data_IF_169642734160
#
_entry.id   IF_169642734160
#
_cell.length_a   1.000
_cell.length_b   1.000
_cell.length_c   1.000
_cell.angle_alpha   90.00
_cell.angle_beta   90.00
_cell.angle_gamma   90.00
#
_symmetry.space_group_name_H-M   'P 1'
#
loop_
_entity.id
_entity.type
_entity.pdbx_description
1 polymer ?
#
# COMPACT_ATOMS: atom_id res chain seq x y z
N UNK A 1 -19.38 32.87 -11.06
CA UNK A 1 -18.72 33.18 -10.11
C UNK A 1 -18.24 31.70 -9.05
N UNK A 2 -18.94 31.06 -8.86
CA UNK A 2 -19.05 29.80 -7.84
C UNK A 2 -18.26 28.13 -8.60
N UNK A 3 -17.99 28.44 -10.32
CA UNK A 3 -17.60 27.86 -10.87
C UNK A 3 -16.02 27.57 -10.64
N UNK A 4 -15.06 29.03 -10.68
CA UNK A 4 -14.28 29.64 -10.54
C UNK A 4 -13.44 28.84 -9.08
N UNK A 5 -14.30 29.27 -7.72
CA UNK A 5 -13.73 28.36 -6.65
C UNK A 5 -13.58 27.42 -6.62
N UNK A 6 -14.78 26.33 -7.05
CA UNK A 6 -14.82 25.08 -7.66
C UNK A 6 -13.78 24.20 -7.51
N UNK A 7 -12.77 24.97 -8.94
CA UNK A 7 -11.84 24.49 -9.63
C UNK A 7 -10.51 24.68 -8.48
N UNK A 8 -10.32 25.91 -7.67
CA UNK A 8 -9.63 26.11 -6.83
C UNK A 8 -9.25 25.33 -5.85
N UNK A 9 -10.21 24.61 -5.08
CA UNK A 9 -9.80 23.81 -3.82
C UNK A 9 -8.69 22.93 -4.51
N UNK A 10 -9.06 21.51 -5.41
CA UNK A 10 -7.94 20.87 -6.13
C UNK A 10 -6.54 21.74 -6.66
N UNK A 11 -6.84 22.84 -6.81
CA UNK A 11 -5.27 23.02 -7.14
C UNK A 11 -4.67 24.17 -5.59
N UNK A 12 -4.92 24.14 -4.70
CA UNK A 12 -4.57 24.35 -3.26
C UNK A 12 -4.10 23.65 -2.55
N UNK A 13 -4.85 22.29 -3.01
CA UNK A 13 -4.10 20.66 -2.02
C UNK A 13 -2.85 20.42 -2.76
N UNK A 14 -3.42 20.49 -4.00
CA UNK A 14 -1.61 19.96 -4.99
C UNK A 14 -0.64 20.60 -4.35
N UNK A 15 -1.19 22.28 -4.70
CA UNK A 15 0.16 23.18 -4.32
C UNK A 15 0.88 22.70 -2.74
N UNK A 16 0.31 22.50 -1.83
CA UNK A 16 0.05 22.51 -0.60
C UNK A 16 0.88 20.45 -0.22
N UNK A 17 0.54 19.82 -1.19
CA UNK A 17 0.94 18.41 -1.22
C UNK A 17 2.35 18.97 -1.89
N UNK A 18 2.87 19.26 -2.64
CA UNK A 18 3.89 19.64 -3.75
C UNK A 18 4.91 20.21 -2.72
N UNK A 19 4.23 21.25 -1.97
CA UNK A 19 4.91 22.10 -0.71
C UNK A 19 5.81 20.62 0.15
N UNK A 20 5.01 20.34 0.78
CA UNK A 20 5.50 18.90 1.66
C UNK A 20 5.90 17.99 1.11
N UNK A 21 5.97 17.63 -0.08
CA UNK A 21 6.69 16.47 -0.98
C UNK A 21 8.16 16.84 -1.31
N UNK A 22 8.19 18.28 -1.29
CA UNK A 22 9.84 19.55 -2.13
C UNK A 22 10.31 19.56 -0.73
N UNK A 23 9.18 19.96 0.17
CA UNK A 23 9.81 20.27 1.83
C UNK A 23 10.52 19.10 2.07
N UNK A 24 9.88 18.02 2.15
CA UNK A 24 10.47 16.86 3.11
C UNK A 24 11.46 16.81 2.37
N UNK A 25 11.41 15.76 0.89
CA UNK A 25 12.36 15.63 0.24
C UNK A 25 14.10 16.26 -0.01
N UNK A 26 13.85 17.42 0.33
CA UNK A 26 14.74 18.57 0.08
C UNK A 26 15.45 19.16 1.83
N UNK A 27 14.60 18.75 2.66
CA UNK A 27 14.98 19.24 3.74
C UNK A 27 14.93 18.77 5.01
N UNK A 28 13.61 17.95 5.12
CA UNK A 28 13.27 17.26 6.56
C UNK A 28 13.84 15.74 6.26
N UNK A 29 13.73 15.29 5.06
CA UNK A 29 13.89 13.73 4.97
C UNK A 29 13.14 12.66 6.12
N UNK A 30 11.79 13.10 6.41
CA UNK A 30 11.42 12.03 7.48
C UNK A 30 10.52 11.62 7.01
N UNK A 31 10.54 9.50 6.98
CA UNK A 31 9.70 9.07 6.56
C UNK A 31 8.76 9.08 6.96
N UNK A 32 8.27 9.09 8.31
CA UNK A 32 6.92 9.66 8.84
C UNK A 32 6.26 10.51 7.90
N UNK A 33 6.80 11.70 7.63
CA UNK A 33 6.33 12.79 7.25
C UNK A 33 5.56 12.26 5.47
N UNK A 34 6.38 11.50 4.89
CA UNK A 34 6.67 11.11 3.91
C UNK A 34 5.37 10.04 3.35
N UNK A 35 5.41 9.23 4.53
CA UNK A 35 4.23 7.85 4.67
C UNK A 35 3.16 8.87 4.59
N UNK A 36 3.10 9.53 5.22
CA UNK A 36 1.37 10.22 5.56
C UNK A 36 1.35 10.94 4.14
N UNK A 37 2.51 12.01 3.66
CA UNK A 37 2.22 12.75 2.29
C UNK A 37 1.61 11.42 1.25
N UNK A 38 2.46 10.15 1.02
CA UNK A 38 2.00 9.37 0.37
C UNK A 38 0.40 8.71 0.31
N UNK A 39 0.20 8.52 1.40
CA UNK A 39 -1.07 7.96 1.77
C UNK A 39 -2.21 9.16 1.61
N UNK A 40 -1.51 10.41 1.98
CA UNK A 40 -2.84 11.34 1.75
C UNK A 40 -2.94 11.67 0.62
N UNK A 41 -1.77 11.44 -0.53
CA UNK A 41 -1.93 11.60 -2.08
C UNK A 41 -2.34 10.61 -2.95
N UNK A 42 -2.32 9.38 -2.46
CA UNK A 42 -3.00 8.20 -2.61
C UNK A 42 -4.32 8.19 -2.56
N UNK A 43 -5.17 9.14 -1.63
CA UNK A 43 -6.38 9.06 -1.46
C UNK A 43 -7.01 9.99 -2.18
N UNK A 44 -6.46 11.46 -2.05
CA UNK A 44 -7.02 12.30 -2.76
C UNK A 44 -6.87 12.31 -4.37
N UNK A 45 -5.54 12.39 -4.90
CA UNK A 45 -5.41 11.84 -6.37
C UNK A 45 -5.80 10.55 -6.75
N UNK A 46 -5.92 9.57 -5.87
CA UNK A 46 -6.56 8.01 -6.17
C UNK A 46 -7.79 8.60 -6.60
N UNK A 47 -8.79 9.60 -5.84
CA UNK A 47 -9.98 10.26 -5.73
C UNK A 47 -10.60 10.19 -7.18
N UNK A 48 -9.54 11.41 -7.62
CA UNK A 48 -9.61 12.09 -9.20
C UNK A 48 -9.63 11.56 -10.31
N UNK A 49 -8.16 10.32 -9.98
CA UNK A 49 -7.99 9.07 -11.14
C UNK A 49 -9.40 8.37 -11.51
N UNK A 50 -9.64 8.07 -10.20
CA UNK A 50 -10.70 7.11 -9.66
C UNK A 50 -11.79 7.23 -10.81
N UNK A 51 -12.22 8.75 -11.19
CA UNK A 51 -13.35 9.52 -11.91
C UNK A 51 -13.36 8.71 -13.15
N UNK A 52 -12.22 8.43 -13.75
CA UNK A 52 -11.76 8.03 -15.05
C UNK A 52 -11.87 6.38 -15.29
N UNK A 53 -11.16 5.75 -14.48
CA UNK A 53 -11.36 4.30 -14.53
C UNK A 53 -12.93 4.00 -13.61
N UNK A 54 -12.99 4.59 -12.74
CA UNK A 54 -14.43 3.94 -11.85
C UNK A 54 -15.56 5.00 -12.31
N UNK A 55 -16.07 5.62 -12.76
CA UNK A 55 -16.57 6.88 -13.19
C UNK A 55 -18.12 6.88 -12.51
N UNK A 56 -18.28 5.39 -11.99
CA UNK A 56 -19.75 5.10 -11.60
C UNK A 56 -19.87 4.87 -10.16
N UNK A 57 -18.86 4.94 -9.66
CA UNK A 57 -18.60 4.30 -8.39
C UNK A 57 -17.89 6.00 -7.35
N UNK A 58 -18.44 5.94 -6.34
CA UNK A 58 -18.06 6.92 -5.21
C UNK A 58 -17.73 6.61 -4.04
N UNK A 59 -16.56 7.84 -3.36
CA UNK A 59 -16.16 7.83 -2.13
C UNK A 59 -15.33 7.05 -2.40
N UNK A 60 -15.10 5.84 -1.20
CA UNK A 60 -13.74 4.80 -0.73
C UNK A 60 -13.26 4.35 -1.78
N UNK A 61 -14.42 3.90 -2.48
CA UNK A 61 -14.26 2.48 -3.49
C UNK A 61 -13.54 3.38 -4.79
N UNK A 62 -14.00 4.71 -5.20
CA UNK A 62 -13.43 5.34 -6.12
C UNK A 62 -12.01 5.85 -5.92
N UNK A 63 -11.93 5.94 -4.59
CA UNK A 63 -10.28 6.16 -4.44
C UNK A 63 -9.29 5.30 -4.55
N UNK A 64 -10.13 4.19 -4.37
CA UNK A 64 -9.45 2.22 -3.90
C UNK A 64 -8.62 2.02 -5.27
N UNK A 65 -9.93 2.43 -6.40
CA UNK A 65 -9.72 1.69 -7.85
C UNK A 65 -8.36 2.70 -8.63
N UNK A 66 -8.68 4.75 -8.08
CA UNK A 66 -7.81 5.29 -8.61
C UNK A 66 -6.38 5.64 -8.01
N UNK A 67 -6.03 4.87 -6.80
CA UNK A 67 -4.77 4.89 -6.28
C UNK A 67 -4.47 3.30 -6.53
N UNK A 68 -4.73 2.14 -6.68
CA UNK A 68 -3.93 1.33 -7.66
C UNK A 68 -3.87 1.50 -8.94
N UNK A 69 -4.67 1.94 -9.86
CA UNK A 69 -4.23 2.27 -10.85
C UNK A 69 -3.38 3.51 -11.16
N UNK A 70 -3.14 4.57 -10.13
CA UNK A 70 -1.89 5.64 -10.13
C UNK A 70 -0.57 4.62 -9.57
N UNK A 71 -0.32 3.68 -8.49
CA UNK A 71 0.42 3.34 -8.48
C UNK A 71 0.83 1.91 -9.49
N UNK A 72 -0.08 1.52 -10.00
CA UNK A 72 0.39 0.77 -11.57
C UNK A 72 0.84 1.60 -12.84
N UNK A 73 0.46 2.74 -12.77
CA UNK A 73 0.52 3.83 -13.65
C UNK A 73 2.43 4.62 -13.41
N UNK A 74 2.17 4.80 -12.08
CA UNK A 74 3.91 4.79 -11.20
C UNK A 74 4.64 3.55 -11.49
N UNK A 75 4.44 2.53 -11.50
CA UNK A 75 5.12 1.17 -12.12
C UNK A 75 5.76 1.32 -13.23
N UNK A 76 4.81 1.69 -14.06
CA UNK A 76 5.27 1.33 -15.58
C UNK A 76 5.54 2.61 -16.05
N UNK A 77 5.41 3.73 -16.01
CA UNK A 77 6.52 5.33 -16.31
C UNK A 77 7.49 4.93 -15.46
N UNK A 78 7.58 5.11 -14.19
CA UNK A 78 9.37 4.60 -13.85
C UNK A 78 9.79 3.49 -14.52
N UNK A 79 9.58 2.64 -14.47
CA UNK A 79 9.96 1.34 -15.40
C UNK A 79 10.45 1.81 -16.69
N UNK A 80 9.23 2.57 -17.62
CA UNK A 80 10.40 3.06 -18.83
C UNK A 80 11.29 4.17 -18.72
N UNK A 81 11.24 4.53 -17.56
CA UNK A 81 12.26 5.76 -16.90
C UNK A 81 13.62 5.03 -16.65
N UNK A 82 13.35 4.01 -15.80
CA UNK A 82 14.94 3.11 -15.65
C UNK A 82 15.60 2.52 -16.73
N UNK A 83 14.69 2.24 -17.53
CA UNK A 83 15.16 1.46 -19.32
C UNK A 83 16.00 2.41 -20.65
N UNK A 84 15.15 3.91 -20.66
CA UNK A 84 15.43 4.53 -20.99
C UNK A 84 16.88 5.32 -21.03
N UNK A 85 16.97 5.30 -19.60
CA UNK A 85 17.87 6.07 -18.66
C UNK A 85 18.53 5.26 -17.22
N UNK A 86 18.15 6.29 -16.21
CA UNK A 86 18.15 5.60 -14.73
C UNK A 86 16.89 6.28 -14.12
N UNK A 87 16.41 5.77 -13.20
CA UNK A 87 15.30 6.14 -12.26
C UNK A 87 16.39 7.24 -11.05
N UNK A 88 16.25 7.92 -11.27
CA UNK A 88 17.07 8.65 -9.82
C UNK A 88 16.33 9.66 -9.02
N UNK A 89 16.76 10.36 -8.12
CA UNK A 89 15.59 11.30 -7.22
C UNK A 89 14.54 12.03 -8.03
N UNK A 90 15.52 12.96 -8.51
CA UNK A 90 14.61 13.90 -9.67
C UNK A 90 13.72 13.14 -10.67
N UNK A 91 13.86 11.76 -11.36
CA UNK A 91 12.73 11.34 -11.45
C UNK A 91 11.59 10.99 -10.47
N UNK A 92 11.66 10.00 -9.79
CA UNK A 92 11.32 9.63 -8.36
C UNK A 92 10.33 11.33 -8.29
N UNK A 93 11.17 12.09 -7.88
CA UNK A 93 10.16 13.47 -7.50
C UNK A 93 9.47 13.92 -8.44
N UNK A 94 9.67 13.74 -9.60
CA UNK A 94 9.12 14.35 -10.87
C UNK A 94 7.67 13.68 -10.71
N UNK A 95 8.00 12.20 -11.42
CA UNK A 95 6.53 11.83 -11.14
C UNK A 95 5.89 12.01 -9.98
N UNK A 96 6.33 11.98 -8.87
CA UNK A 96 5.58 12.26 -7.52
C UNK A 96 4.55 13.49 -8.01
N UNK A 97 5.51 14.79 -8.47
CA UNK A 97 5.10 15.96 -8.53
C UNK A 97 3.97 16.28 -9.75
N UNK A 98 4.11 15.01 -11.12
CA UNK A 98 2.90 15.20 -11.42
C UNK A 98 2.03 14.63 -11.19
N UNK A 99 1.88 13.48 -10.06
CA UNK A 99 0.64 12.98 -9.58
C UNK A 99 -0.72 13.60 -9.35
N UNK A 100 -0.51 14.65 -9.03
CA UNK A 100 -1.75 15.79 -8.61
C UNK A 100 -2.06 16.65 -9.95
N UNK A 101 -1.29 17.47 -10.63
CA UNK A 101 -1.73 17.65 -11.94
C UNK A 101 -2.32 16.99 -12.85
N UNK A 102 -2.05 15.49 -12.87
CA UNK A 102 -1.73 14.80 -14.28
C UNK A 102 -3.65 14.05 -13.69
N UNK A 103 -3.67 13.56 -12.38
CA UNK A 103 -5.16 13.38 -11.77
C UNK A 103 -5.95 14.21 -12.06
N UNK A 104 -5.47 15.83 -11.76
CA UNK A 104 -6.41 16.79 -11.90
C UNK A 104 -6.76 16.57 -13.88
N UNK A 105 -6.02 17.25 -14.04
CA UNK A 105 -6.44 17.07 -16.03
C UNK A 105 -7.68 16.02 -16.36
N UNK A 106 -7.35 14.48 -15.86
CA UNK A 106 -7.90 13.37 -16.27
C UNK A 106 -9.00 13.61 -15.21
N UNK A 107 -9.48 14.04 -14.34
CA UNK A 107 -10.62 14.21 -13.75
C UNK A 107 -11.47 15.15 -14.21
N UNK A 108 -11.20 15.92 -14.81
CA UNK A 108 -11.91 17.18 -15.80
C UNK A 108 -12.85 16.54 -16.81
N UNK A 109 -12.21 15.46 -17.41
CA UNK A 109 -12.83 15.39 -19.03
C UNK A 109 -13.75 14.13 -18.53
N UNK A 110 -14.21 13.50 -17.44
CA UNK A 110 -15.02 12.68 -17.06
C UNK A 110 -15.78 13.12 -16.04
N UNK A 111 -17.65 13.66 -16.39
CA UNK A 111 -18.89 13.30 -15.37
C UNK A 111 -19.49 11.99 -15.57
N UNK A 112 -19.56 11.23 -14.70
CA UNK A 112 -21.19 10.30 -14.61
C UNK A 112 -22.05 10.59 -14.61
N UNK A 113 -22.72 10.23 -15.37
CA UNK A 113 -24.05 10.31 -16.27
C UNK A 113 -25.17 9.79 -14.74
N UNK A 114 -24.27 8.36 -14.62
CA UNK A 114 -25.46 7.90 -13.46
C UNK A 114 -24.51 6.91 -12.59
N UNK A 115 -24.29 7.78 -11.00
CA UNK A 115 -23.28 7.40 -10.47
C UNK A 115 -24.35 6.10 -9.58
N UNK A 116 -23.70 4.93 -9.18
CA UNK A 116 -24.06 4.29 -8.50
C UNK A 116 -23.20 4.27 -7.39
N UNK A 117 -23.97 4.54 -6.28
CA UNK A 117 -23.97 4.38 -4.65
C UNK A 117 -23.81 3.39 -4.20
N UNK A 118 -22.78 2.22 -4.04
CA UNK A 118 -23.19 0.86 -3.64
C UNK A 118 -23.08 1.06 -1.80
N UNK A 119 -23.00 2.38 -1.17
CA UNK A 119 -22.72 2.28 0.01
C UNK A 119 -24.01 2.96 0.71
N UNK A 120 -24.81 3.51 -0.10
CA UNK A 120 -26.30 4.02 -0.24
C UNK A 120 -26.90 3.39 0.63
N UNK A 121 -27.02 1.72 0.75
CA UNK A 121 -27.63 0.78 1.09
C UNK A 121 -28.39 1.18 2.46
N UNK A 122 -29.35 0.87 2.68
CA UNK A 122 -30.28 0.75 3.86
C UNK A 122 -29.27 0.13 5.25
N UNK A 123 -29.24 1.30 6.11
CA UNK A 123 -28.30 0.57 7.43
C UNK A 123 -28.93 -0.40 8.08
N UNK A 124 -27.71 -1.42 7.58
CA UNK A 124 -27.58 -2.92 7.78
C UNK A 124 -27.44 -2.66 9.28
N UNK A 125 -28.10 -3.56 10.29
CA UNK A 125 -27.98 -3.61 11.31
C UNK A 125 -27.32 -4.69 11.86
N UNK A 126 -26.12 -4.74 12.11
CA UNK A 126 -24.87 -5.98 12.11
C UNK A 126 -25.07 -6.68 13.52
N UNK A 127 -25.50 -7.99 13.65
CA UNK A 127 -26.41 -8.90 14.99
C UNK A 127 -24.83 -9.04 15.80
N UNK A 128 -25.30 -8.79 17.00
CA UNK A 128 -25.00 -9.23 17.97
C UNK A 128 -23.19 -10.50 18.03
N UNK A 129 -23.57 -11.45 17.47
CA UNK A 129 -22.57 -12.48 16.97
C UNK A 129 -21.92 -12.28 16.59
N UNK A 130 -22.28 -11.60 15.31
CA UNK A 130 -21.22 -10.74 14.32
C UNK A 130 -19.78 -10.21 14.67
N UNK A 131 -20.29 -9.37 15.84
CA UNK A 131 -19.65 -8.26 16.40
C UNK A 131 -18.46 -9.08 17.36
N UNK A 132 -19.11 -10.14 17.95
CA UNK A 132 -18.24 -10.63 18.59
C UNK A 132 -17.32 -11.60 17.97
N UNK A 133 -17.79 -12.40 16.86
CA UNK A 133 -17.24 -13.16 15.89
C UNK A 133 -15.94 -12.06 15.35
N UNK A 134 -15.60 -10.90 14.89
CA UNK A 134 -14.68 -9.89 14.29
C UNK A 134 -13.87 -9.55 15.71
N UNK A 135 -14.71 -9.15 16.98
CA UNK A 135 -13.81 -9.42 17.60
C UNK A 135 -12.87 -9.69 18.51
N UNK A 136 -13.00 -11.32 18.47
CA UNK A 136 -12.38 -12.40 18.91
C UNK A 136 -11.55 -12.95 17.85
N UNK A 137 -11.48 -12.55 16.50
CA UNK A 137 -10.87 -12.92 15.07
C UNK A 137 -9.82 -11.77 15.36
N UNK A 138 -10.00 -10.65 15.51
CA UNK A 138 -9.09 -9.32 15.52
C UNK A 138 -7.79 -9.57 16.63
N UNK A 139 -8.45 -10.22 18.43
CA UNK A 139 -7.93 -10.55 19.39
C UNK A 139 -6.80 -11.50 18.93
N UNK A 140 -7.59 -12.52 18.14
CA UNK A 140 -6.78 -13.77 17.46
C UNK A 140 -5.22 -13.34 16.59
N UNK A 141 -5.65 -12.08 16.27
CA UNK A 141 -4.63 -11.79 15.11
C UNK A 141 -3.76 -11.05 15.70
N UNK A 142 -4.25 -10.16 16.45
CA UNK A 142 -3.18 -9.61 17.48
C UNK A 142 -2.30 -10.29 18.17
N UNK A 143 -2.96 -11.58 18.97
CA UNK A 143 -2.41 -12.39 19.58
C UNK A 143 -1.27 -13.14 18.90
N UNK A 144 -1.28 -13.39 17.70
CA UNK A 144 -0.72 -13.81 16.13
C UNK A 144 0.40 -13.21 16.19
N UNK A 145 0.28 -11.84 15.77
CA UNK A 145 1.31 -11.04 15.49
C UNK A 145 1.99 -11.36 16.74
N UNK A 146 1.82 -10.39 17.96
CA UNK A 146 2.57 -10.59 19.03
C UNK A 146 3.20 -11.57 19.31
N UNK A 147 2.67 -12.42 19.18
CA UNK A 147 3.86 -14.32 19.26
C UNK A 147 4.66 -14.37 18.26
N UNK A 148 4.52 -13.77 17.12
CA UNK A 148 4.95 -13.93 16.20
C UNK A 148 6.52 -12.72 16.41
N UNK A 149 5.90 -11.77 16.60
CA UNK A 149 7.40 -10.71 16.78
C UNK A 149 8.14 -10.75 18.04
N UNK A 150 7.76 -11.74 18.86
CA UNK A 150 7.77 -12.26 20.38
C UNK A 150 9.10 -13.74 20.06
N UNK A 151 8.99 -14.62 18.74
CA UNK A 151 9.97 -15.33 18.22
C UNK A 151 10.50 -14.63 17.38
N UNK A 152 10.94 -13.56 16.88
CA UNK A 152 12.23 -13.06 16.75
C UNK A 152 13.44 -13.42 16.81
N UNK A 153 13.90 -13.87 15.73
CA UNK A 153 15.28 -14.29 15.54
C UNK A 153 16.53 -13.96 14.88
N UNK A 154 17.71 -13.66 15.72
CA UNK A 154 18.54 -13.98 14.41
C UNK A 154 19.72 -14.53 14.02
N UNK A 155 19.79 -15.89 14.23
CA UNK A 155 20.33 -17.13 14.50
C UNK A 155 19.87 -17.61 12.50
N UNK A 156 20.81 -18.57 12.34
CA UNK A 156 21.06 -19.42 11.17
C UNK A 156 20.18 -20.74 11.06
N UNK A 157 18.88 -20.67 11.35
CA UNK A 157 18.02 -21.63 11.43
C UNK A 157 17.01 -21.51 10.45
N UNK A 158 16.86 -23.06 9.84
CA UNK A 158 15.98 -23.47 8.61
C UNK A 158 15.22 -23.00 8.14
N UNK A 159 14.21 -22.72 9.09
CA UNK A 159 12.78 -22.13 9.05
C UNK A 159 12.12 -21.19 9.90
N UNK A 160 11.30 -20.38 9.43
CA UNK A 160 10.19 -19.83 10.84
C UNK A 160 10.21 -20.57 11.94
N UNK A 161 9.70 -21.56 10.95
CA UNK A 161 8.72 -22.86 11.62
C UNK A 161 9.62 -23.09 13.11
N UNK A 162 10.43 -22.92 13.75
CA UNK A 162 11.01 -23.87 14.12
C UNK A 162 11.60 -23.07 15.78
N UNK A 163 11.38 -21.43 14.97
CA UNK A 163 11.08 -20.97 16.70
C UNK A 163 9.76 -20.21 17.11
N UNK A 164 8.81 -20.11 15.89
CA UNK A 164 7.38 -19.75 16.17
C UNK A 164 6.85 -20.89 17.18
N UNK A 165 5.98 -20.61 18.13
CA UNK A 165 5.37 -21.26 19.06
C UNK A 165 3.97 -21.93 19.03
N UNK A 166 3.78 -23.18 19.17
CA UNK A 166 2.45 -23.75 18.44
C UNK A 166 1.20 -23.03 19.07
N UNK A 167 1.53 -21.91 20.10
CA UNK A 167 0.47 -20.85 20.44
C UNK A 167 -0.49 -19.83 19.14
N UNK A 168 0.88 -19.81 18.54
CA UNK A 168 0.60 -18.91 16.89
C UNK A 168 -0.24 -19.80 16.28
N UNK A 169 -0.12 -20.48 16.08
CA UNK A 169 -1.12 -21.46 15.12
C UNK A 169 -1.93 -21.75 15.44
N UNK A 170 -2.36 -21.92 17.02
CA UNK A 170 -3.73 -21.84 17.72
C UNK A 170 -4.87 -20.58 17.47
N UNK A 171 -4.29 -19.38 17.57
CA UNK A 171 -4.24 -18.56 17.42
C UNK A 171 -4.80 -17.65 16.09
N UNK A 172 -3.99 -18.04 15.39
CA UNK A 172 -3.88 -17.73 13.67
C UNK A 172 -5.23 -18.55 13.45
N UNK A 173 -5.13 -20.27 13.71
CA UNK A 173 -6.44 -20.83 13.56
C UNK A 173 -8.02 -20.58 13.78
N UNK A 174 -8.09 -19.71 15.11
CA UNK A 174 -9.59 -19.21 15.14
C UNK A 174 -9.32 -18.30 14.80
N UNK A 175 -8.88 -17.25 14.72
CA UNK A 175 -8.77 -16.27 13.28
C UNK A 175 -9.48 -16.62 12.15
N UNK A 176 -9.09 -17.12 11.96
CA UNK A 176 -9.20 -18.26 10.17
C UNK A 176 -10.82 -18.86 10.39
N UNK A 177 -10.85 -19.62 11.76
CA UNK A 177 -11.95 -19.67 11.78
C UNK A 177 -13.55 -18.49 11.96
N UNK A 178 -12.83 -17.88 12.25
CA UNK A 178 -14.20 -16.53 12.86
C UNK A 178 -14.20 -15.92 11.02
N UNK A 179 -13.31 -15.95 10.57
CA UNK A 179 -12.97 -15.33 8.75
C UNK A 179 -13.87 -16.50 7.85
N UNK A 180 -13.79 -17.47 8.13
CA UNK A 180 -14.67 -18.46 7.24
C UNK A 180 -16.25 -18.76 8.13
N UNK A 181 -16.23 -18.51 9.31
CA UNK A 181 -17.56 -18.16 9.53
C UNK A 181 -18.56 -17.00 9.19
N UNK A 182 -17.87 -15.62 9.15
CA UNK A 182 -18.33 -14.84 8.51
C UNK A 182 -18.59 -14.73 6.82
N UNK A 183 -17.33 -15.66 5.75
CA UNK A 183 -17.89 -15.72 4.43
C UNK A 183 -18.85 -16.49 4.12
N UNK A 184 -18.53 -17.91 4.96
CA UNK A 184 -19.95 -18.43 5.02
C UNK A 184 -21.41 -18.10 5.04
N UNK A 185 -21.72 -17.28 6.07
CA UNK A 185 -22.79 -15.96 6.60
C UNK A 185 -22.79 -14.82 4.76
N UNK A 186 -22.10 -14.72 4.13
CA UNK A 186 -22.22 -14.36 2.84
C UNK A 186 -22.85 -12.75 3.34
N UNK A 187 -23.13 -12.24 4.10
CA UNK A 187 -23.78 -10.71 4.81
C UNK A 187 -23.20 -9.86 4.45
N UNK A 188 -22.02 -9.71 5.35
CA UNK A 188 -21.20 -8.68 6.45
C UNK A 188 -20.21 -8.61 5.43
N UNK A 189 -19.99 -7.94 3.89
CA UNK A 189 -18.96 -8.27 3.59
C UNK A 189 -17.87 -7.50 4.02
N UNK A 190 -18.19 -5.99 4.39
CA UNK A 190 -17.61 -4.65 4.53
C UNK A 190 -16.71 -4.93 5.89
N UNK A 191 -17.34 -5.81 7.17
CA UNK A 191 -16.25 -6.16 8.27
C UNK A 191 -15.74 -7.64 7.62
N UNK A 192 -16.05 -8.54 6.67
CA UNK A 192 -15.55 -9.46 6.13
C UNK A 192 -14.21 -9.26 5.74
N UNK A 193 -14.40 -8.62 4.50
CA UNK A 193 -13.20 -8.43 3.46
C UNK A 193 -12.08 -8.02 4.33
N UNK A 194 -12.28 -6.66 5.09
CA UNK A 194 -11.10 -6.29 5.73
C UNK A 194 -10.22 -6.82 6.75
N UNK A 195 -11.04 -7.91 7.41
CA UNK A 195 -10.66 -9.04 8.36
C UNK A 195 -9.91 -10.04 7.54
N UNK A 196 -9.92 -10.55 6.70
CA UNK A 196 -9.54 -11.49 5.90
C UNK A 196 -8.60 -11.25 4.91
N UNK A 197 -8.50 -9.62 4.54
CA UNK A 197 -6.81 -9.08 4.41
C UNK A 197 -6.25 -9.17 5.18
N UNK A 198 -6.70 -8.69 6.38
CA UNK A 198 -5.75 -8.34 7.94
C UNK A 198 -5.12 -9.63 8.28
N UNK A 199 -6.13 -11.05 7.95
CA UNK A 199 -5.81 -12.33 8.10
C UNK A 199 -4.69 -12.78 6.69
N UNK A 200 -4.99 -12.80 5.71
CA UNK A 200 -3.70 -12.77 4.98
C UNK A 200 -2.84 -11.84 5.28
N UNK A 201 -2.19 -10.87 5.39
CA UNK A 201 -1.23 -9.97 5.72
C UNK A 201 -0.54 -10.39 7.16
N UNK A 202 -1.16 -11.04 8.07
CA UNK A 202 -0.71 -11.78 9.27
C UNK A 202 0.09 -13.17 9.21
N UNK A 203 -0.37 -13.27 7.75
CA UNK A 203 0.37 -14.83 7.75
C UNK A 203 1.58 -14.60 6.57
N UNK A 204 1.64 -13.46 5.57
CA UNK A 204 2.16 -13.13 5.00
C UNK A 204 3.84 -12.31 5.61
N UNK A 205 3.12 -11.51 6.75
CA UNK A 205 4.35 -10.95 7.07
C UNK A 205 4.91 -11.41 8.52
N UNK A 206 4.76 -12.77 8.90
CA UNK A 206 4.98 -13.85 9.58
C UNK A 206 6.83 -14.14 9.23
N UNK A 207 7.22 -14.25 8.16
CA UNK A 207 9.02 -14.22 7.52
C UNK A 207 9.79 -12.81 8.11
N UNK A 208 9.18 -11.30 7.67
CA UNK A 208 9.62 -9.81 8.33
C UNK A 208 9.27 -9.71 9.48
N UNK A 209 8.44 -10.59 10.68
CA UNK A 209 8.73 -10.35 12.08
C UNK A 209 9.63 -11.57 12.27
N UNK A 210 9.63 -12.34 11.87
CA UNK A 210 10.24 -14.07 12.73
C UNK A 210 11.47 -13.23 12.66
N UNK A 211 12.58 -13.08 11.29
CA UNK A 211 13.40 -12.75 10.82
C UNK A 211 13.68 -11.18 10.34
N UNK A 212 13.84 -10.91 11.08
CA UNK A 212 14.21 -8.71 11.32
C UNK A 212 15.49 -8.46 10.19
N UNK A 213 16.40 -9.50 10.37
CA UNK A 213 17.41 -9.63 9.19
C UNK A 213 17.06 -9.28 8.15
N UNK A 214 16.22 -10.24 7.85
CA UNK A 214 15.54 -11.21 6.30
C UNK A 214 15.46 -12.73 6.38
N UNK A 215 14.52 -12.93 5.64
CA UNK A 215 14.55 -14.20 5.43
C UNK A 215 14.94 -15.24 4.31
N UNK A 216 16.28 -15.61 4.41
CA UNK A 216 17.19 -16.44 3.47
C UNK A 216 18.34 -14.77 3.04
N UNK A 217 18.45 -15.09 1.75
CA UNK A 217 19.78 -14.80 1.35
C UNK A 217 19.08 -14.14 -0.08
N UNK A 218 17.67 -13.94 -0.17
CA UNK A 218 16.74 -13.15 -1.21
C UNK A 218 16.79 -11.62 -1.05
N UNK A 219 16.05 -11.52 0.22
CA UNK A 219 15.83 -9.81 0.85
C UNK A 219 17.26 -9.17 0.52
N UNK A 220 18.32 -10.06 0.72
CA UNK A 220 19.98 -9.18 0.58
C UNK A 220 20.41 -8.74 -0.97
N UNK A 221 19.93 -9.54 -1.70
CA UNK A 221 20.57 -9.55 -2.89
C UNK A 221 19.37 -7.69 -3.60
N UNK A 222 18.17 -8.30 -3.00
CA UNK A 222 17.44 -7.15 -3.49
C UNK A 222 17.24 -5.75 -3.01
N UNK A 223 18.20 -5.64 -1.96
CA UNK A 223 18.14 -4.22 -1.27
C UNK A 223 19.07 -4.00 -1.46
N UNK A 224 20.41 -4.62 -1.77
CA UNK A 224 21.67 -4.33 -2.60
C UNK A 224 21.75 -3.59 -4.14
N UNK A 225 20.77 -4.02 -4.82
CA UNK A 225 20.49 -3.64 -5.92
C UNK A 225 19.60 -2.71 -5.77
N UNK A 226 19.06 -2.85 -5.27
CA UNK A 226 18.31 -1.17 -5.04
C UNK A 226 18.76 0.09 -4.46
N UNK A 227 19.82 -0.21 -3.12
CA UNK A 227 20.22 0.46 -2.71
C UNK A 227 21.84 0.70 -3.64
N UNK A 228 22.10 0.13 -4.61
CA UNK A 228 23.04 0.26 -5.93
C UNK A 228 22.31 1.12 -6.67
N UNK A 229 21.03 0.88 -7.11
CA UNK A 229 20.07 1.61 -8.43
C UNK A 229 19.68 3.05 -7.58
N UNK A 230 19.81 2.97 -6.24
CA UNK A 230 18.92 4.59 -5.53
C UNK A 230 20.16 5.59 -5.92
N UNK A 231 22.01 4.94 -6.03
CA UNK A 231 23.00 5.98 -5.78
C UNK A 231 23.43 6.03 -6.98
N UNK A 232 23.24 5.27 -8.02
CA UNK A 232 23.45 5.06 -9.46
C UNK A 232 22.84 5.59 -10.29
N UNK A 233 21.37 5.22 -9.97
CA UNK A 233 20.23 5.36 -10.91
C UNK A 233 20.28 4.16 -11.67
N UNK A 234 21.00 3.04 -12.19
CA UNK A 234 20.96 1.73 -12.77
C UNK A 234 22.01 0.81 -12.78
N UNK A 235 21.35 -0.59 -12.49
CA UNK A 235 22.36 -1.09 -12.39
C UNK A 235 23.16 -2.27 -13.85
N UNK A 236 24.60 -2.79 -14.45
CA UNK A 236 24.41 -3.65 -15.78
C UNK A 236 24.42 -4.82 -14.69
N UNK A 237 23.63 -5.87 -15.62
CA UNK A 237 23.02 -5.94 -16.63
C UNK A 237 21.49 -5.20 -16.34
N UNK A 238 20.44 -4.61 -16.54
CA UNK A 238 19.10 -4.72 -16.63
C UNK A 238 18.18 -5.59 -16.10
N UNK A 239 18.09 -6.43 -15.35
CA UNK A 239 16.47 -7.52 -15.30
C UNK A 239 15.33 -6.76 -15.45
N UNK A 240 14.42 -7.34 -16.50
CA UNK A 240 13.56 -7.67 -17.02
C UNK A 240 12.41 -7.76 -15.80
N UNK A 241 12.76 -8.84 -15.51
CA UNK A 241 11.90 -9.55 -13.93
C UNK A 241 12.34 -8.43 -12.28
N UNK A 242 11.30 -7.96 -11.74
CA UNK A 242 11.23 -7.44 -10.70
C UNK A 242 11.66 -6.24 -11.12
N UNK A 243 12.00 -5.38 -11.80
CA UNK A 243 11.69 -4.01 -12.44
C UNK A 243 10.36 -3.44 -12.10
N UNK A 244 9.80 -3.67 -11.45
CA UNK A 244 8.23 -2.61 -11.30
C UNK A 244 7.97 -3.15 -10.08
N UNK A 245 8.77 -3.81 -9.19
CA UNK A 245 8.80 -3.81 -7.67
C UNK A 245 10.39 -2.54 -7.38
N UNK A 246 11.28 -2.76 -8.11
CA UNK A 246 12.46 -1.95 -7.35
C UNK A 246 12.03 -0.37 -7.83
N UNK A 247 11.41 -0.09 -8.92
CA UNK A 247 10.50 1.45 -9.21
C UNK A 247 9.87 1.94 -8.15
N UNK A 248 8.97 1.02 -7.53
CA UNK A 248 8.23 1.48 -6.45
C UNK A 248 8.67 1.39 -5.27
N UNK A 249 10.04 0.84 -5.00
CA UNK A 249 10.93 1.01 -3.85
C UNK A 249 11.45 1.71 -4.27
N UNK A 250 12.47 2.20 -4.52
CA UNK A 250 12.91 3.58 -5.44
C UNK A 250 12.23 4.83 -5.46
N UNK A 251 10.86 4.53 -5.93
CA UNK A 251 10.40 5.72 -5.61
C UNK A 251 9.33 6.27 -4.59
N UNK A 252 8.99 5.53 -3.61
CA UNK A 252 8.76 5.40 -2.22
C UNK A 252 10.06 5.90 -1.50
N UNK A 253 11.59 5.82 -1.54
CA UNK A 253 13.10 6.46 -1.05
C UNK A 253 13.07 7.28 -1.16
N UNK A 254 13.05 7.63 -2.94
CA UNK A 254 13.41 8.76 -3.44
C UNK A 254 12.28 10.23 -2.94
N UNK A 255 11.04 9.60 -3.39
CA UNK A 255 9.65 11.02 -2.93
C UNK A 255 9.51 11.11 -1.67
N UNK A 256 9.64 9.98 -1.17
CA UNK A 256 8.61 10.19 0.32
C UNK A 256 10.10 9.65 1.45
N UNK A 257 11.17 9.46 1.09
CA UNK A 257 12.29 9.24 2.14
C UNK A 257 12.11 7.93 3.22
N UNK A 258 11.17 7.14 2.23
CA UNK A 258 10.97 5.78 2.76
C UNK A 258 11.56 4.72 2.57
N UNK A 259 12.49 4.07 4.03
CA UNK A 259 14.25 3.18 3.68
C UNK A 259 13.73 2.41 2.91
N UNK A 260 14.70 2.29 1.80
CA UNK A 260 14.89 1.04 1.06
C UNK A 260 14.26 -0.33 1.76
N UNK A 261 15.58 -0.45 2.68
CA UNK A 261 14.62 -2.00 3.44
C UNK A 261 13.52 -1.81 4.21
N UNK A 262 12.71 -1.31 4.86
CA UNK A 262 11.44 -0.97 5.13
C UNK A 262 10.71 -0.58 3.27
N UNK A 263 10.82 -0.16 2.75
CA UNK A 263 9.79 -0.26 1.58
C UNK A 263 10.00 -1.81 0.89
N UNK A 264 10.91 -2.54 0.87
CA UNK A 264 11.34 -3.90 0.36
C UNK A 264 10.11 -4.65 0.87
N UNK A 265 10.69 -4.47 2.06
CA UNK A 265 9.81 -5.91 3.24
C UNK A 265 8.89 -5.58 3.23
N UNK A 266 7.96 -4.39 3.17
CA UNK A 266 6.54 -4.24 2.98
C UNK A 266 5.84 -4.17 2.26
N UNK A 267 6.33 -3.88 1.18
CA UNK A 267 5.77 -3.55 0.02
C UNK A 267 4.70 -4.28 -0.26
N UNK A 268 5.32 -5.86 -0.96
CA UNK A 268 4.70 -6.62 -1.19
C UNK A 268 3.87 -7.71 -0.19
N UNK A 269 4.12 -7.79 1.12
CA UNK A 269 2.50 -8.23 2.15
C UNK A 269 1.52 -6.99 2.25
N UNK A 270 2.15 -5.97 2.08
CA UNK A 270 0.96 -5.27 1.62
C UNK A 270 0.32 -4.99 0.86
N UNK A 271 1.02 -4.85 -0.37
CA UNK A 271 0.19 -5.13 -1.46
C UNK A 271 -0.76 -6.55 -1.83
N UNK A 272 0.10 -7.84 -1.38
CA UNK A 272 -0.83 -9.08 -1.31
C UNK A 272 -2.03 -8.88 -0.38
N UNK A 273 -2.18 -8.51 0.83
CA UNK A 273 -2.88 -8.12 1.63
C UNK A 273 -4.37 -7.51 1.33
N UNK A 274 -3.93 -6.61 0.24
CA UNK A 274 -5.12 -5.49 0.03
C UNK A 274 -5.76 -5.83 -1.62
N UNK A 275 -5.11 -6.82 -2.51
CA UNK A 275 -4.95 -7.15 -3.36
C UNK A 275 -5.46 -8.97 -3.94
N UNK A 276 -5.44 -9.84 -2.67
CA UNK A 276 -6.13 -11.16 -2.57
C UNK A 276 -7.43 -10.65 -1.22
#
# INVERSE_FOLDING_TARGET
MFSLLSRLYPSIFTVFFLGVLFGNAAVLRNPFVGAVALLVGLVVFGSWTGRLVAPGERGALRAWMGAWTLLSAIMIVGAACYYAAAFTAPAALSIAGLMGPCAWLVSHRHRAKHPHERLDGPRHRVPGPVWLTVALALAALAATLATLANSATTASIRSTWEVVPTSAFVAFFVATLGVCALLFRGRERAMTLPLASAAILTMIVAAVLVFPLGFGFDPFIHQATEAHIAEFGTISPKPFYYVGQYVLVLFLNHAFAIPIGLADATLVPILTALLL
#
